data_IF_004365275758
#
_entry.id   IF_004365275758
#
_cell.length_a   1.000
_cell.length_b   1.000
_cell.length_c   1.000
_cell.angle_alpha   90.00
_cell.angle_beta   90.00
_cell.angle_gamma   90.00
#
_symmetry.space_group_name_H-M   'P 1'
#
loop_
_entity.id
_entity.type
_entity.pdbx_description
1 polymer ?
#
# COMPACT_ATOMS: atom_id res chain seq x y z
N UNK A 1 -9.11 -8.65 18.80
CA UNK A 1 -9.21 -7.64 19.98
C UNK A 1 -9.91 -8.66 20.79
N UNK A 2 -8.81 -9.26 21.31
CA UNK A 2 -9.61 -10.51 22.46
C UNK A 2 -10.09 -9.87 23.66
N UNK A 3 -10.05 -8.68 23.78
CA UNK A 3 -10.16 -8.29 25.06
C UNK A 3 -11.37 -6.92 24.83
N UNK A 4 -11.81 -7.29 23.66
CA UNK A 4 -12.94 -6.38 23.60
C UNK A 4 -14.23 -6.25 23.53
N UNK A 5 -15.38 -5.92 24.16
CA UNK A 5 -16.11 -6.15 24.23
C UNK A 5 -17.05 -6.43 23.15
N UNK A 6 -17.84 -7.18 22.35
CA UNK A 6 -18.65 -6.85 21.27
C UNK A 6 -19.69 -6.45 21.47
N UNK A 7 -20.39 -5.83 22.41
CA UNK A 7 -21.80 -4.85 22.88
C UNK A 7 -21.18 -3.57 22.75
N UNK A 8 -19.69 -3.34 22.45
CA UNK A 8 -19.53 -1.68 22.55
C UNK A 8 -19.91 -1.18 21.41
N UNK A 9 -19.52 0.00 21.31
CA UNK A 9 -20.13 1.48 20.29
C UNK A 9 -19.08 0.29 18.74
N UNK A 10 -17.78 0.02 18.85
CA UNK A 10 -17.28 -0.96 17.92
C UNK A 10 -17.46 -2.22 17.83
N UNK A 11 -18.14 -3.01 19.01
CA UNK A 11 -18.31 -4.08 18.99
C UNK A 11 -18.09 -5.45 17.57
N UNK A 12 -18.95 -4.47 16.37
CA UNK A 12 -18.83 -5.09 15.23
C UNK A 12 -17.63 -5.15 14.64
N UNK A 13 -16.73 -4.24 14.29
CA UNK A 13 -15.12 -4.32 14.06
C UNK A 13 -14.48 -5.42 15.11
N UNK A 14 -14.74 -5.49 16.62
CA UNK A 14 -13.86 -6.87 17.37
C UNK A 14 -15.01 -8.08 16.79
N UNK A 15 -15.98 -8.18 16.55
CA UNK A 15 -16.35 -9.20 16.20
C UNK A 15 -15.86 -9.92 14.59
N UNK A 16 -15.83 -9.26 13.70
CA UNK A 16 -14.77 -9.42 12.51
C UNK A 16 -13.74 -9.99 12.94
N UNK A 17 -13.06 -8.95 13.54
CA UNK A 17 -11.16 -9.18 13.92
C UNK A 17 -10.98 -10.67 14.63
N UNK A 18 -12.28 -10.97 15.51
CA UNK A 18 -12.12 -12.21 15.71
C UNK A 18 -12.55 -13.68 15.24
N UNK A 19 -13.24 -13.53 13.95
CA UNK A 19 -13.70 -14.44 12.76
C UNK A 19 -12.51 -14.74 12.21
N UNK A 20 -12.13 -13.05 11.54
CA UNK A 20 -10.90 -13.60 10.58
C UNK A 20 -9.98 -14.38 10.65
N UNK A 21 -9.39 -15.08 9.68
CA UNK A 21 -7.98 -15.60 9.39
C UNK A 21 -6.60 -14.51 9.70
N UNK A 22 -5.66 -14.71 10.87
CA UNK A 22 -4.47 -13.79 10.87
C UNK A 22 -3.23 -14.67 10.29
N UNK A 23 -2.58 -14.24 9.31
CA UNK A 23 -1.21 -14.29 9.41
C UNK A 23 -0.28 -13.34 10.04
N UNK A 24 0.39 -14.15 10.55
CA UNK A 24 1.88 -13.26 11.25
C UNK A 24 3.17 -13.90 10.66
N UNK A 25 3.31 -12.74 10.27
CA UNK A 25 4.82 -13.35 9.66
C UNK A 25 6.20 -12.66 10.75
N UNK A 26 6.70 -13.94 11.13
CA UNK A 26 8.05 -13.84 12.02
C UNK A 26 8.83 -14.70 11.07
N UNK A 27 10.03 -13.99 11.37
CA UNK A 27 11.69 -14.86 10.73
C UNK A 27 12.07 -15.45 12.66
N UNK A 28 12.28 -14.96 13.74
CA UNK A 28 12.42 -15.67 15.32
C UNK A 28 11.53 -16.39 15.20
N UNK A 29 10.22 -16.98 14.19
CA UNK A 29 8.71 -17.66 15.36
C UNK A 29 8.59 -17.67 16.01
N UNK A 30 9.05 -16.36 17.53
CA UNK A 30 8.49 -15.97 18.46
C UNK A 30 6.99 -15.61 18.24
N UNK A 31 6.53 -15.83 17.99
CA UNK A 31 4.91 -15.00 18.15
C UNK A 31 3.82 -15.74 18.53
N UNK A 32 2.90 -14.97 19.84
CA UNK A 32 1.82 -16.04 20.09
C UNK A 32 0.50 -16.03 19.22
N UNK A 33 0.60 -17.72 19.14
CA UNK A 33 -0.15 -17.54 17.87
C UNK A 33 -1.41 -18.32 18.56
N UNK A 34 -2.03 -17.89 20.13
CA UNK A 34 -2.71 -18.61 20.85
C UNK A 34 -4.44 -17.63 20.30
N UNK A 35 -4.25 -16.59 20.31
CA UNK A 35 -5.07 -15.68 19.26
C UNK A 35 -5.85 -16.48 18.35
N UNK A 36 -7.11 -16.71 18.39
CA UNK A 36 -8.22 -17.53 17.32
C UNK A 36 -8.42 -17.13 16.02
N UNK A 37 -7.57 -18.51 15.21
CA UNK A 37 -7.46 -18.11 13.69
C UNK A 37 -6.64 -17.43 13.68
N UNK A 38 -5.41 -17.51 14.62
CA UNK A 38 -4.13 -17.04 13.97
C UNK A 38 -3.15 -18.32 13.52
N UNK A 39 -2.29 -18.09 12.51
CA UNK A 39 -0.97 -18.71 11.20
C UNK A 39 -0.59 -17.73 11.51
N UNK A 40 1.32 -18.83 12.08
CA UNK A 40 2.37 -18.18 11.56
C UNK A 40 2.98 -18.33 10.36
N UNK A 41 3.41 -17.31 9.71
CA UNK A 41 4.27 -17.69 8.20
C UNK A 41 5.41 -17.30 8.67
N UNK A 42 6.59 -18.05 8.25
CA UNK A 42 8.26 -18.20 8.70
C UNK A 42 9.07 -16.85 7.68
N UNK A 43 8.26 -16.93 5.88
CA UNK A 43 9.23 -16.31 5.16
C UNK A 43 8.17 -16.02 4.03
N UNK A 44 8.78 -14.67 3.37
CA UNK A 44 7.92 -14.71 2.14
C UNK A 44 7.44 -15.43 1.15
N UNK A 45 8.45 -16.44 1.49
CA UNK A 45 7.79 -17.59 0.37
C UNK A 45 6.31 -18.01 0.84
N UNK A 46 6.19 -18.42 2.09
CA UNK A 46 5.13 -18.81 2.72
C UNK A 46 3.77 -17.82 2.36
N UNK A 47 4.36 -16.38 2.22
CA UNK A 47 2.95 -15.33 1.56
C UNK A 47 3.24 -15.58 0.06
N UNK A 48 3.93 -15.92 -0.88
CA UNK A 48 3.69 -16.12 -2.12
C UNK A 48 2.53 -17.53 -1.97
N UNK A 49 2.82 -18.47 -1.35
CA UNK A 49 2.07 -19.32 -1.61
C UNK A 49 0.69 -19.46 -1.47
N UNK A 50 0.36 -18.51 0.03
CA UNK A 50 -1.13 -17.95 0.71
C UNK A 50 -1.90 -17.81 -0.59
N UNK A 51 -0.82 -16.14 -1.22
CA UNK A 51 -1.02 -15.75 -2.73
C UNK A 51 -2.27 -15.96 -3.14
N UNK A 52 -1.24 -17.47 -3.35
CA UNK A 52 -1.72 -18.46 -4.62
C UNK A 52 -3.01 -19.29 -3.83
N UNK A 53 -3.30 -20.02 -3.00
CA UNK A 53 -4.37 -20.08 -2.47
C UNK A 53 -5.77 -19.52 -2.73
N UNK A 54 -6.76 -20.79 -3.33
CA UNK A 54 -8.05 -19.95 -2.93
C UNK A 54 -8.39 -19.37 -1.69
N UNK A 55 -9.11 -17.96 -1.65
CA UNK A 55 -9.56 -17.33 -0.86
C UNK A 55 -10.12 -15.93 -0.76
N UNK A 56 -10.17 -15.56 0.42
CA UNK A 56 -10.21 -14.15 0.55
C UNK A 56 -9.25 -13.02 0.64
N UNK A 57 -9.87 -11.67 -0.07
CA UNK A 57 -8.35 -10.82 -0.24
C UNK A 57 -7.05 -10.45 0.88
N UNK A 58 -5.92 -11.01 0.81
CA UNK A 58 -4.79 -11.08 2.05
C UNK A 58 -5.13 -9.37 2.26
N UNK A 59 -5.21 -8.76 3.64
CA UNK A 59 -5.23 -7.15 3.92
C UNK A 59 -4.06 -6.81 4.99
N UNK A 60 -3.30 -5.99 4.44
CA UNK A 60 -2.20 -5.83 5.89
C UNK A 60 -2.34 -4.38 5.92
N UNK A 61 -2.20 -3.56 7.22
CA UNK A 61 -1.77 -2.33 7.25
C UNK A 61 -0.52 -2.03 7.50
N UNK A 62 0.53 -3.27 7.98
CA UNK A 62 1.64 -2.91 8.31
C UNK A 62 1.74 -4.60 8.66
N UNK A 63 3.57 -4.34 9.31
CA UNK A 63 4.32 -3.59 9.73
C UNK A 63 5.12 -2.87 8.48
N UNK A 64 5.52 -2.15 8.80
CA UNK A 64 6.29 -1.16 7.95
C UNK A 64 6.98 -2.02 7.00
N UNK A 65 8.23 -3.12 7.51
CA UNK A 65 9.06 -3.36 7.29
C UNK A 65 8.42 -5.06 6.28
N UNK A 66 7.08 -5.45 6.87
CA UNK A 66 6.26 -6.61 6.02
C UNK A 66 5.55 -5.74 4.53
N UNK A 67 5.30 -4.50 4.61
CA UNK A 67 4.78 -3.90 3.27
C UNK A 67 6.19 -3.86 2.39
N UNK A 68 7.40 -2.92 2.83
CA UNK A 68 8.62 -3.00 2.40
C UNK A 68 8.92 -4.69 1.54
N UNK A 69 8.84 -5.37 2.26
CA UNK A 69 8.90 -7.01 1.53
C UNK A 69 8.21 -7.44 0.40
N UNK A 70 6.68 -6.92 1.19
CA UNK A 70 5.78 -7.11 -0.30
C UNK A 70 6.26 -6.04 -1.71
N UNK A 71 6.25 -4.82 -1.13
CA UNK A 71 6.79 -4.21 -2.51
C UNK A 71 8.10 -4.76 -3.23
N UNK A 72 9.16 -4.60 -2.63
CA UNK A 72 10.13 -5.08 -2.65
C UNK A 72 9.74 -6.49 -4.18
N UNK A 73 9.08 -7.47 -3.51
CA UNK A 73 9.11 -8.99 -4.42
C UNK A 73 7.57 -8.65 -4.92
N UNK A 74 7.19 -7.61 -5.61
CA UNK A 74 5.92 -7.54 -6.33
C UNK A 74 4.60 -7.64 -6.25
N UNK A 75 3.72 -8.27 -4.54
CA UNK A 75 3.49 -8.92 -4.13
C UNK A 75 2.31 -7.79 -4.04
N UNK A 76 2.15 -7.20 -3.91
CA UNK A 76 0.97 -5.87 -3.75
C UNK A 76 -0.27 -5.41 -5.09
N UNK A 77 -1.37 -6.07 -5.08
CA UNK A 77 -2.05 -6.02 -6.13
C UNK A 77 -2.66 -4.47 -6.11
N UNK A 78 -3.12 -4.36 -5.07
CA UNK A 78 -3.99 -2.88 -4.62
C UNK A 78 -3.27 -2.20 -3.55
N UNK A 79 -3.94 -0.94 -3.72
CA UNK A 79 -3.14 0.15 -2.00
C UNK A 79 -4.32 1.13 -1.74
N UNK A 80 -4.65 1.29 -0.16
CA UNK A 80 -5.49 2.13 0.10
C UNK A 80 -4.61 2.91 0.47
N UNK A 81 -4.55 4.06 0.22
CA UNK A 81 -3.18 5.40 0.46
C UNK A 81 -4.41 6.61 1.35
N UNK A 82 -4.13 6.65 2.81
CA UNK A 82 -4.45 7.66 3.26
C UNK A 82 -3.43 8.97 3.56
N UNK A 83 -3.51 9.96 2.86
CA UNK A 83 -2.77 10.96 2.82
C UNK A 83 -3.57 12.13 3.56
N UNK A 84 -2.59 11.80 4.76
CA UNK A 84 -2.96 13.23 6.35
C UNK A 84 -2.56 14.82 5.59
N UNK A 85 -3.33 15.62 6.09
CA UNK A 85 -2.36 17.00 5.68
C UNK A 85 -1.39 17.43 6.70
N UNK A 86 -0.71 16.64 7.38
CA UNK A 86 0.64 16.93 7.90
C UNK A 86 1.69 16.84 7.77
N UNK A 87 3.52 17.38 8.12
CA UNK A 87 3.94 17.66 7.76
C UNK A 87 4.83 16.58 8.69
N UNK A 88 5.46 15.84 9.06
CA UNK A 88 6.16 14.96 10.09
C UNK A 88 7.52 15.28 10.54
N UNK A 89 8.45 15.73 9.28
CA UNK A 89 9.79 15.81 9.23
C UNK A 89 10.65 14.58 9.43
N UNK A 90 10.29 13.68 9.39
CA UNK A 90 10.86 11.85 9.40
C UNK A 90 10.13 11.51 10.28
N UNK A 91 10.81 10.03 9.68
CA UNK A 91 9.87 8.02 10.23
C UNK A 91 9.83 7.48 8.96
N UNK A 92 9.16 6.47 9.64
CA UNK A 92 8.87 5.14 8.45
C UNK A 92 8.63 6.05 7.25
N UNK A 93 8.92 5.22 6.58
CA UNK A 93 7.89 5.86 4.57
C UNK A 93 7.25 4.57 4.52
N UNK A 94 6.14 4.94 4.31
CA UNK A 94 5.91 3.83 2.62
C UNK A 94 6.52 3.21 1.72
N UNK A 95 7.33 4.04 0.89
CA UNK A 95 8.33 3.48 -0.33
C UNK A 95 9.08 3.63 0.49
N UNK A 96 10.44 2.79 0.29
CA UNK A 96 11.91 2.67 0.60
C UNK A 96 12.64 2.07 -0.62
N UNK A 97 13.74 2.35 0.04
CA UNK A 97 14.77 1.70 -1.78
C UNK A 97 14.29 0.18 -1.56
N UNK A 98 14.61 -0.45 -2.63
CA UNK A 98 14.32 -1.48 -3.02
C UNK A 98 13.05 -1.67 -3.38
N UNK A 99 11.71 -1.01 -3.52
CA UNK A 99 11.07 -1.27 -3.74
C UNK A 99 10.57 -1.86 -5.23
N UNK A 100 9.83 -2.94 -6.02
CA UNK A 100 10.31 -3.08 -7.28
C UNK A 100 9.19 -2.26 -8.11
N UNK A 101 9.92 -1.81 -9.27
CA UNK A 101 9.24 -0.57 -9.66
C UNK A 101 7.95 -1.24 -10.81
N UNK A 102 6.92 -0.28 -10.64
CA UNK A 102 5.28 -0.95 -11.06
C UNK A 102 4.55 0.41 -11.56
N UNK A 103 3.61 0.14 -12.38
CA UNK A 103 2.82 1.24 -12.22
C UNK A 103 1.42 0.91 -11.67
N UNK A 104 0.79 1.74 -10.92
CA UNK A 104 -0.68 1.51 -10.18
C UNK A 104 -1.40 2.90 -10.85
N UNK A 105 -2.83 2.40 -11.34
CA UNK A 105 -4.08 3.11 -11.59
C UNK A 105 -4.70 3.28 -10.41
N UNK A 106 -4.63 4.82 -10.09
CA UNK A 106 -6.23 5.30 -9.46
C UNK A 106 -7.72 4.88 -9.82
N UNK A 107 -8.03 4.43 -8.86
CA UNK A 107 -9.24 3.13 -9.35
C UNK A 107 -10.54 4.39 -8.59
N UNK A 108 -10.35 4.89 -7.56
CA UNK A 108 -11.16 5.57 -7.05
C UNK A 108 -10.60 6.57 -5.59
N UNK A 109 -11.17 7.89 -5.54
CA UNK A 109 -10.57 9.18 -4.62
C UNK A 109 -11.60 9.66 -3.73
N UNK A 110 -11.79 9.83 -2.57
CA UNK A 110 -12.50 10.68 -1.97
C UNK A 110 -11.86 11.63 -0.68
N UNK A 111 -11.80 12.28 -0.63
CA UNK A 111 -11.71 13.49 0.83
C UNK A 111 -12.55 13.71 2.09
N UNK A 112 -12.12 12.74 2.63
CA UNK A 112 -12.70 13.29 3.98
C UNK A 112 -13.09 14.33 4.56
N UNK A 113 -14.05 14.65 5.44
CA UNK A 113 -14.45 15.83 5.78
C UNK A 113 -13.63 16.84 7.31
N UNK A 114 -12.66 15.69 7.59
CA UNK A 114 -11.18 15.84 8.26
C UNK A 114 -10.40 16.56 6.96
N UNK A 115 -10.14 16.43 5.89
CA UNK A 115 -8.98 16.78 5.37
C UNK A 115 -8.13 15.45 4.73
N UNK A 116 -8.43 14.37 4.92
CA UNK A 116 -7.82 13.21 4.50
C UNK A 116 -8.41 12.75 3.08
N UNK A 117 -6.99 12.89 2.57
CA UNK A 117 -7.34 11.97 1.41
C UNK A 117 -7.27 10.97 1.20
N UNK A 118 -8.28 10.16 0.64
CA UNK A 118 -7.79 8.45 0.60
C UNK A 118 -8.00 7.90 -0.92
N UNK A 119 -7.15 7.78 -1.31
CA UNK A 119 -6.94 6.93 -2.73
C UNK A 119 -6.40 5.53 -2.95
N UNK A 120 -7.61 4.42 -3.78
CA UNK A 120 -7.54 3.90 -4.04
C UNK A 120 -6.93 3.33 -5.27
N UNK A 121 -6.15 2.51 -5.62
CA UNK A 121 -4.83 2.25 -6.22
C UNK A 121 -5.03 0.67 -6.62
N UNK A 122 -4.55 0.47 -7.71
CA UNK A 122 -5.07 -1.24 -8.72
C UNK A 122 -3.49 -1.12 -9.25
N UNK A 123 -3.20 -2.18 -9.61
CA UNK A 123 -2.21 -2.82 -10.66
C UNK A 123 -2.02 -2.21 -11.97
N UNK A 124 -1.72 -1.14 -12.16
CA UNK A 124 -1.80 -0.61 -13.71
C UNK A 124 -0.65 -1.55 -14.56
N UNK A 125 -0.02 -2.47 -14.73
CA UNK A 125 0.69 -2.98 -15.16
C UNK A 125 2.31 -2.82 -15.54
N UNK A 126 2.49 -2.41 -17.25
CA UNK A 126 4.16 -1.80 -17.02
C UNK A 126 4.12 -0.26 -16.89
N UNK A 127 5.89 0.23 -16.62
CA UNK A 127 5.46 1.34 -16.22
C UNK A 127 5.39 2.14 -17.05
N UNK A 128 4.04 2.98 -16.84
CA UNK A 128 3.97 4.02 -17.85
C UNK A 128 4.59 5.41 -17.38
N UNK A 129 5.76 5.82 -18.38
CA UNK A 129 6.13 7.62 -17.79
C UNK A 129 4.90 8.65 -18.70
N UNK A 130 4.09 8.99 -17.92
CA UNK A 130 3.36 10.05 -18.01
C UNK A 130 4.24 11.14 -18.22
N UNK A 131 4.21 11.73 -19.79
CA UNK A 131 4.38 13.16 -19.42
C UNK A 131 3.61 14.09 -19.56
N UNK A 132 4.13 14.51 -18.15
CA UNK A 132 3.42 15.91 -17.25
C UNK A 132 3.25 17.28 -18.51
N UNK A 133 3.92 16.92 -19.54
CA UNK A 133 3.44 18.67 -20.15
C UNK A 133 2.24 18.66 -20.47
N UNK A 134 1.63 19.77 -20.48
CA UNK A 134 0.70 20.16 -20.15
C UNK A 134 0.15 19.88 -21.90
N UNK A 135 -0.31 19.66 -22.30
CA UNK A 135 -0.77 19.79 -23.88
C UNK A 135 -1.07 21.41 -24.42
N UNK A 136 -0.22 21.00 -25.39
CA UNK A 136 -0.01 22.47 -25.56
C UNK A 136 1.01 23.64 -24.88
N UNK A 137 2.23 23.72 -25.59
CA UNK A 137 3.16 24.17 -24.76
C UNK A 137 2.57 25.79 -25.79
N UNK A 138 3.23 26.99 -25.04
CA UNK A 138 3.03 28.11 -25.79
C UNK A 138 4.00 28.04 -26.50
N UNK A 139 3.52 29.43 -27.54
CA UNK A 139 4.61 29.53 -28.85
C UNK A 139 6.35 30.60 -28.19
N UNK A 140 6.29 30.32 -26.71
CA UNK A 140 7.42 31.05 -26.02
C UNK A 140 8.49 30.22 -25.60
N UNK A 141 7.29 29.16 -25.04
CA UNK A 141 8.49 27.70 -25.45
C UNK A 141 8.50 26.65 -25.70
N UNK A 142 8.12 26.84 -26.74
CA UNK A 142 8.07 26.13 -28.37
C UNK A 142 10.10 26.78 -28.68
N UNK A 143 9.77 28.10 -28.67
CA UNK A 143 10.93 28.88 -29.18
C UNK A 143 11.92 28.74 -27.89
N UNK A 144 12.21 28.49 -26.32
CA UNK A 144 12.82 28.38 -25.39
C UNK A 144 13.61 26.99 -25.62
N UNK A 145 12.79 25.69 -25.88
CA UNK A 145 13.08 24.56 -26.47
C UNK A 145 13.90 24.40 -27.33
N UNK A 146 13.65 25.03 -28.85
CA UNK A 146 14.52 25.42 -29.99
C UNK A 146 15.59 26.12 -29.73
N UNK A 147 15.71 27.14 -28.46
CA UNK A 147 16.94 28.05 -28.46
C UNK A 147 17.86 26.31 -27.95
N UNK A 148 17.55 26.15 -27.02
CA UNK A 148 17.90 25.24 -26.17
C UNK A 148 18.79 24.01 -26.83
N UNK A 149 17.73 23.25 -27.46
CA UNK A 149 18.20 22.28 -28.03
C UNK A 149 19.14 22.93 -29.43
N UNK A 150 19.90 23.81 -29.43
CA UNK A 150 20.27 24.50 -30.77
C UNK A 150 21.63 24.96 -29.95
N UNK A 151 21.81 25.30 -28.28
CA UNK A 151 22.89 25.89 -27.94
C UNK A 151 23.77 24.96 -26.84
N UNK A 152 23.08 23.17 -26.88
CA UNK A 152 23.99 22.18 -26.57
C UNK A 152 24.22 20.95 -27.49
#
# INVERSE_FOLDING_TARGET
>A
WPYYDENASHGSIAKLFNEIKKYAVSRSGEVDTSWHGSVLLRDLADVKRLKQEDGANLITQGSTELVHALLANDLVDAMSIFTVPVVLGGGKKLFADGSAPHSFKLTSSRVSSTGVLIGHYERGGEIKIVDGALDSPSKREIARQERMKREG
#
